data_IF_152266771881
#
_entry.id   IF_152266771881
#
_cell.length_a   1.000
_cell.length_b   1.000
_cell.length_c   1.000
_cell.angle_alpha   90.00
_cell.angle_beta   90.00
_cell.angle_gamma   90.00
#
_symmetry.space_group_name_H-M   'P 1'
#
loop_
_entity.id
_entity.type
_entity.pdbx_description
1 polymer ?
#
# COMPACT_ATOMS: atom_id res chain seq x y z
N UNK A 1 -14.71 51.25 17.91
CA UNK A 1 -14.91 50.14 16.65
C UNK A 1 -14.39 50.04 16.12
N UNK A 2 -13.54 50.42 15.50
CA UNK A 2 -12.48 50.28 14.48
C UNK A 2 -11.19 48.80 14.73
N UNK A 3 -10.82 49.35 15.98
CA UNK A 3 -9.73 47.95 16.64
C UNK A 3 -10.43 46.64 16.67
N UNK A 4 -12.06 46.78 16.83
CA UNK A 4 -12.81 45.43 17.38
C UNK A 4 -12.65 45.07 15.80
N UNK A 5 -13.43 45.56 15.11
CA UNK A 5 -13.08 45.30 13.49
C UNK A 5 -12.17 44.53 13.17
N UNK A 6 -10.92 45.25 13.51
CA UNK A 6 -9.57 44.73 12.81
C UNK A 6 -9.08 43.73 13.44
N UNK A 7 -9.64 43.24 14.72
CA UNK A 7 -9.57 41.79 16.01
C UNK A 7 -10.08 41.02 14.90
N UNK A 8 -11.64 41.00 14.54
CA UNK A 8 -12.08 40.04 14.04
C UNK A 8 -11.69 39.70 12.62
N UNK A 9 -11.61 40.75 11.87
CA UNK A 9 -11.03 40.25 10.58
C UNK A 9 -9.29 39.02 10.72
N UNK A 10 -8.49 39.60 12.06
CA UNK A 10 -7.10 38.77 12.27
C UNK A 10 -7.90 37.27 12.34
N UNK A 11 -8.99 37.30 13.33
CA UNK A 11 -9.41 36.04 13.86
C UNK A 11 -9.56 35.11 12.83
N UNK A 12 -10.62 35.61 12.06
CA UNK A 12 -11.21 35.04 10.69
C UNK A 12 -10.18 34.90 9.75
N UNK A 13 -9.43 35.03 9.56
CA UNK A 13 -8.22 34.68 8.96
C UNK A 13 -7.73 33.94 9.40
N UNK A 14 -7.04 33.80 10.35
CA UNK A 14 -6.47 32.75 11.53
C UNK A 14 -7.26 31.81 11.47
N UNK A 15 -8.71 31.56 11.76
CA UNK A 15 -9.72 30.85 11.53
C UNK A 15 -9.67 29.83 9.95
N UNK A 16 -9.63 30.25 8.81
CA UNK A 16 -9.23 29.86 7.55
C UNK A 16 -8.27 29.10 7.37
N UNK A 17 -7.18 30.05 7.79
CA UNK A 17 -5.64 29.11 7.91
C UNK A 17 -5.57 28.41 8.28
N UNK A 18 -5.69 27.84 9.82
CA UNK A 18 -6.17 26.78 10.72
C UNK A 18 -7.15 25.30 9.74
N UNK A 19 -7.92 26.28 9.41
CA UNK A 19 -9.01 25.11 8.07
C UNK A 19 -8.70 24.57 7.30
N UNK A 20 -7.74 25.81 6.26
CA UNK A 20 -6.73 24.95 5.41
C UNK A 20 -5.43 24.05 5.67
N UNK A 21 -5.00 24.23 6.57
CA UNK A 21 -4.10 23.07 7.29
C UNK A 21 -4.23 22.24 8.20
N UNK A 22 -5.72 21.84 8.52
CA UNK A 22 -6.23 20.82 8.49
C UNK A 22 -6.93 20.25 7.32
N UNK A 23 -7.24 20.84 6.59
CA UNK A 23 -7.78 19.98 5.24
C UNK A 23 -6.28 19.50 4.81
N UNK A 24 -5.47 19.77 4.56
CA UNK A 24 -4.02 19.66 4.10
C UNK A 24 -3.27 18.46 4.64
N UNK A 25 -3.62 18.29 5.68
CA UNK A 25 -3.26 17.21 7.04
C UNK A 25 -4.18 15.98 6.73
N UNK A 26 -5.55 16.14 6.66
CA UNK A 26 -6.43 15.00 6.12
C UNK A 26 -6.02 14.49 4.45
N UNK A 27 -5.62 15.51 3.56
CA UNK A 27 -5.26 15.23 2.61
C UNK A 27 -4.31 13.98 2.14
N UNK A 28 -3.05 14.31 2.97
CA UNK A 28 -1.76 13.60 2.83
C UNK A 28 -2.07 12.55 3.71
N UNK A 29 -2.73 12.56 4.78
CA UNK A 29 -3.08 11.25 5.50
C UNK A 29 -3.78 10.04 3.92
N UNK A 30 -5.07 10.51 3.85
CA UNK A 30 -5.44 9.80 2.94
C UNK A 30 -4.44 9.11 1.33
N UNK A 31 -3.97 9.99 1.06
CA UNK A 31 -2.66 9.97 0.02
C UNK A 31 -1.78 8.96 0.74
N UNK A 32 -1.08 9.21 1.98
CA UNK A 32 -0.67 8.29 2.84
C UNK A 32 -1.48 6.32 3.03
N UNK A 33 -2.41 6.82 3.41
CA UNK A 33 -3.26 5.58 3.71
C UNK A 33 -3.51 4.53 2.40
N UNK A 34 -3.79 5.45 1.36
CA UNK A 34 -4.25 4.80 -0.16
C UNK A 34 -2.77 4.09 -0.92
N UNK A 35 -1.66 5.08 -0.54
CA UNK A 35 -0.17 4.31 -0.83
C UNK A 35 0.07 2.91 -0.07
N UNK A 36 -0.32 3.20 0.88
CA UNK A 36 -0.04 1.46 1.71
C UNK A 36 -0.77 0.41 1.36
N UNK A 37 -2.35 0.50 1.18
CA UNK A 37 -3.44 -0.64 0.35
C UNK A 37 -2.99 -0.78 -1.11
N UNK A 38 -2.10 0.39 -1.96
CA UNK A 38 -1.88 -0.17 -3.08
C UNK A 38 -0.31 -1.02 -2.82
N UNK A 39 0.29 -0.52 -2.01
CA UNK A 39 1.34 -1.39 -1.64
C UNK A 39 1.31 -2.89 -1.12
N UNK A 40 0.51 -2.70 -0.47
CA UNK A 40 -0.04 -4.47 0.10
C UNK A 40 -0.73 -4.91 -1.02
N UNK A 41 -1.48 -4.16 -1.80
CA UNK A 41 -1.85 -4.79 -2.85
C UNK A 41 -1.02 -5.38 -4.44
N UNK A 42 0.09 -5.05 -4.24
CA UNK A 42 1.27 -4.92 -5.07
C UNK A 42 1.99 -6.12 -4.65
N UNK A 43 2.06 -6.75 -3.21
CA UNK A 43 2.92 -7.55 -2.68
C UNK A 43 1.82 -9.19 -2.99
N UNK A 44 0.85 -8.70 -2.78
CA UNK A 44 -0.19 -10.56 -2.88
C UNK A 44 0.13 -10.10 -5.01
N UNK A 45 0.21 -9.36 -5.25
CA UNK A 45 0.50 -9.30 -6.94
C UNK A 45 1.76 -10.21 -7.36
N UNK A 46 2.77 -9.70 -6.22
CA UNK A 46 4.77 -10.05 -7.19
C UNK A 46 4.55 -11.74 -5.73
N UNK A 47 4.22 -11.77 -5.32
CA UNK A 47 4.18 -13.54 -4.19
C UNK A 47 3.56 -14.09 -5.25
N UNK A 48 3.15 -13.98 -6.08
CA UNK A 48 1.90 -15.21 -7.45
C UNK A 48 0.62 -15.35 -7.14
N UNK A 49 0.36 -15.03 -5.93
CA UNK A 49 -0.73 -15.55 -4.84
C UNK A 49 -2.25 -14.87 -5.52
N UNK A 50 -1.73 -13.98 -6.12
CA UNK A 50 -3.31 -13.20 -7.08
C UNK A 50 -3.33 -14.07 -7.99
N UNK A 51 -2.23 -14.49 -8.82
CA UNK A 51 -2.02 -15.35 -10.37
C UNK A 51 -2.50 -17.09 -9.86
N UNK A 52 -2.30 -17.46 -8.72
CA UNK A 52 -2.58 -18.83 -7.96
C UNK A 52 -4.00 -18.88 -7.74
N UNK A 53 -4.68 -17.81 -7.61
CA UNK A 53 -6.18 -17.78 -7.32
C UNK A 53 -6.88 -17.40 -8.59
N UNK A 54 -6.48 -16.99 -9.53
CA UNK A 54 -6.74 -16.51 -10.85
C UNK A 54 -7.66 -15.31 -10.66
N UNK A 55 -6.76 -14.26 -9.60
CA UNK A 55 -7.30 -12.90 -9.56
C UNK A 55 -6.81 -12.32 -10.63
N UNK A 56 -7.66 -11.50 -11.52
CA UNK A 56 -6.96 -10.34 -12.25
C UNK A 56 -7.38 -9.08 -12.01
N UNK A 57 -5.69 -7.97 -12.03
CA UNK A 57 -6.25 -6.63 -11.96
C UNK A 57 -7.44 -6.58 -12.76
N UNK A 58 -8.06 -4.91 -11.91
CA UNK A 58 -8.69 -4.62 -12.89
C UNK A 58 -10.34 -5.44 -13.00
N UNK A 59 -10.20 -6.37 -12.33
CA UNK A 59 -12.06 -6.95 -12.22
C UNK A 59 -12.22 -6.32 -10.44
N UNK A 60 -13.61 -6.31 -10.43
CA UNK A 60 -14.26 -6.27 -9.35
C UNK A 60 -14.28 -7.17 -8.63
N UNK A 61 -13.68 -6.92 -7.56
CA UNK A 61 -13.88 -8.26 -6.20
C UNK A 61 -14.93 -8.53 -5.63
N UNK A 62 -15.91 -7.23 -5.23
CA UNK A 62 -16.95 -7.35 -4.27
C UNK A 62 -18.18 -7.74 -5.20
N UNK A 63 -18.78 -7.04 -5.95
CA UNK A 63 -19.61 -7.25 -7.37
C UNK A 63 -20.28 -8.46 -8.02
N UNK A 64 -19.02 -8.66 -8.82
CA UNK A 64 -19.14 -10.03 -9.79
C UNK A 64 -18.89 -11.32 -8.77
N UNK A 65 -19.85 -11.92 -8.71
CA UNK A 65 -19.84 -13.47 -7.87
C UNK A 65 -19.00 -14.49 -7.77
N UNK A 66 -18.26 -14.34 -9.12
CA UNK A 66 -16.84 -14.98 -9.84
C UNK A 66 -15.41 -14.98 -8.73
N UNK A 67 -15.03 -13.31 -9.02
CA UNK A 67 -14.52 -12.63 -8.25
C UNK A 67 -14.49 -12.69 -6.83
N UNK A 68 -15.50 -12.34 -6.27
CA UNK A 68 -15.92 -12.79 -4.76
C UNK A 68 -15.45 -13.94 -4.48
N UNK A 69 -15.51 -14.71 -4.84
CA UNK A 69 -15.86 -16.22 -4.35
C UNK A 69 -14.34 -16.55 -4.18
N UNK A 70 -13.27 -15.88 -5.27
CA UNK A 70 -11.74 -15.59 -5.34
C UNK A 70 -11.24 -14.70 -4.67
N UNK A 71 -11.74 -13.85 -4.06
CA UNK A 71 -11.37 -12.87 -2.68
C UNK A 71 -11.94 -13.54 -1.46
N UNK A 72 -12.54 -14.64 -1.60
CA UNK A 72 -13.08 -15.16 -0.26
C UNK A 72 -11.57 -15.61 0.02
N UNK A 73 -11.63 -16.41 -1.00
CA UNK A 73 -10.72 -17.73 -1.02
C UNK A 73 -9.15 -17.07 -0.44
N UNK A 74 -8.62 -15.69 -0.98
CA UNK A 74 -7.59 -15.00 -1.01
C UNK A 74 -7.44 -15.06 0.94
N UNK A 75 -8.78 -14.17 1.24
CA UNK A 75 -9.02 -13.52 2.82
C UNK A 75 -8.87 -14.51 3.73
N UNK A 76 -9.59 -15.91 3.31
CA UNK A 76 -9.35 -17.28 4.25
C UNK A 76 -7.72 -17.50 4.07
N UNK A 77 -6.78 -17.39 3.12
CA UNK A 77 -5.45 -17.64 3.14
C UNK A 77 -4.78 -17.14 4.16
N UNK A 78 -4.83 -15.62 3.89
CA UNK A 78 -4.41 -14.68 4.73
C UNK A 78 -4.39 -15.03 5.95
N UNK A 79 -5.68 -14.94 6.37
CA UNK A 79 -6.22 -15.29 7.93
C UNK A 79 -5.42 -16.90 8.64
N UNK A 80 -5.39 -17.36 7.10
CA UNK A 80 -5.10 -18.98 8.16
C UNK A 80 -3.19 -18.46 8.15
N UNK A 81 -2.67 -17.72 7.47
CA UNK A 81 -1.24 -17.30 7.41
C UNK A 81 -0.85 -16.95 8.86
N UNK A 82 -1.89 -15.54 8.88
CA UNK A 82 -2.03 -14.66 10.18
C UNK A 82 -2.44 -15.49 11.22
N UNK A 83 -3.17 -16.30 11.92
CA UNK A 83 -3.18 -17.61 12.50
C UNK A 83 -1.80 -17.99 12.64
N UNK A 84 -1.78 -18.47 12.13
CA UNK A 84 -0.18 -19.18 12.48
C UNK A 84 0.98 -18.82 12.51
N UNK A 85 1.16 -17.01 12.19
CA UNK A 85 1.97 -16.31 12.79
C UNK A 85 2.11 -15.75 14.13
N UNK A 86 0.38 -15.53 14.50
CA UNK A 86 0.53 -15.41 15.83
C UNK A 86 0.44 -16.56 16.95
N UNK A 87 0.40 -17.89 16.58
CA UNK A 87 0.49 -18.93 17.31
C UNK A 87 2.34 -19.70 17.26
N UNK A 88 3.23 -18.69 16.64
CA UNK A 88 4.75 -19.13 16.16
C UNK A 88 5.22 -18.29 17.25
N UNK A 89 5.41 -19.11 18.71
CA UNK A 89 5.77 -19.20 19.76
C UNK A 89 7.14 -18.28 19.78
N UNK A 90 8.29 -19.37 19.01
CA UNK A 90 9.58 -19.18 18.70
C UNK A 90 9.93 -18.47 18.00
N UNK A 91 8.91 -17.76 16.94
CA UNK A 91 9.32 -16.92 16.19
C UNK A 91 9.86 -17.01 14.61
N UNK A 92 10.24 -18.52 14.76
CA UNK A 92 10.51 -19.53 13.35
C UNK A 92 10.37 -18.87 12.19
N UNK A 93 8.85 -19.55 12.04
CA UNK A 93 8.13 -19.24 10.76
C UNK A 93 8.13 -17.27 10.14
N UNK A 94 8.21 -16.58 11.58
CA UNK A 94 8.36 -15.25 11.28
C UNK A 94 9.45 -14.74 10.61
N UNK A 95 10.88 -15.18 11.20
CA UNK A 95 12.02 -15.01 10.68
C UNK A 95 12.04 -15.66 9.37
N UNK A 96 11.56 -16.63 8.94
CA UNK A 96 11.47 -17.27 7.58
C UNK A 96 10.85 -16.93 6.53
N UNK A 97 9.28 -16.49 6.93
CA UNK A 97 8.82 -14.96 6.26
C UNK A 97 9.72 -14.12 5.84
N UNK A 98 10.34 -13.22 6.70
CA UNK A 98 10.91 -12.28 6.66
C UNK A 98 12.48 -12.48 5.95
N UNK A 99 13.12 -13.41 5.64
CA UNK A 99 14.32 -13.96 5.24
C UNK A 99 14.09 -14.39 3.53
N UNK A 100 12.52 -14.98 3.07
CA UNK A 100 12.05 -15.28 1.68
C UNK A 100 11.15 -13.67 1.60
N UNK A 101 10.86 -12.72 1.96
CA UNK A 101 10.67 -11.66 1.81
C UNK A 101 11.56 -11.02 1.31
N UNK A 102 12.31 -10.49 1.85
CA UNK A 102 14.02 -10.50 1.77
C UNK A 102 14.74 -10.58 0.36
N UNK A 103 15.15 -11.70 0.40
CA UNK A 103 15.19 -12.49 -0.97
C UNK A 103 14.62 -12.07 -2.42
N UNK A 104 13.12 -12.23 -1.97
CA UNK A 104 11.85 -11.42 -3.12
C UNK A 104 12.32 -10.21 -3.28
N UNK A 105 11.88 -9.43 -2.80
CA UNK A 105 12.36 -7.92 -2.69
C UNK A 105 13.14 -7.33 -3.27
N UNK A 106 15.04 -8.14 -3.20
CA UNK A 106 16.60 -7.92 -3.83
C UNK A 106 15.95 -8.15 -5.30
N UNK A 107 14.99 -9.73 -5.40
CA UNK A 107 15.11 -10.02 -6.93
C UNK A 107 13.73 -9.14 -7.38
N UNK A 108 13.30 -8.68 -7.38
CA UNK A 108 12.36 -8.43 -7.71
C UNK A 108 11.75 -6.50 -8.46
N UNK A 109 12.58 -6.03 -6.93
CA UNK A 109 12.49 -4.55 -6.94
C UNK A 109 13.75 -3.91 -6.89
N UNK A 110 15.09 -4.33 -6.78
CA UNK A 110 16.24 -4.05 -6.22
C UNK A 110 17.07 -4.18 -7.90
N UNK A 111 17.06 -5.29 -8.19
CA UNK A 111 17.91 -5.66 -9.77
C UNK A 111 17.01 -5.13 -10.83
N UNK A 112 15.63 -4.41 -10.59
CA UNK A 112 15.39 -4.44 -11.86
C UNK A 112 15.77 -3.06 -12.24
N UNK A 113 16.48 -1.74 -11.60
CA UNK A 113 17.32 -0.84 -11.89
C UNK A 113 18.50 -0.64 -12.76
N UNK A 114 19.53 -1.87 -12.65
CA UNK A 114 20.42 -2.01 -13.09
C UNK A 114 20.74 -3.01 -14.99
N UNK A 115 19.41 -2.71 -15.10
CA UNK A 115 19.07 -3.75 -16.77
C UNK A 115 18.78 -2.68 -17.83
N UNK A 116 18.58 -1.41 -17.20
CA UNK A 116 18.12 -0.51 -18.69
C UNK A 116 19.36 0.32 -19.18
N UNK A 117 20.69 0.34 -18.75
CA UNK A 117 21.51 1.17 -18.56
C UNK A 117 22.78 0.08 -19.55
N UNK A 118 22.63 -1.10 -19.90
CA UNK A 118 23.92 -2.23 -20.16
C UNK A 118 23.97 -2.44 -21.90
N UNK A 119 22.37 -2.18 -22.34
CA UNK A 119 22.41 -2.82 -23.53
C UNK A 119 22.17 -1.18 -25.32
N UNK A 120 22.89 -0.20 -24.70
CA UNK A 120 22.46 0.46 -25.98
C UNK A 120 23.69 1.52 -26.25
N UNK A 121 25.41 0.48 -25.92
CA UNK A 121 26.86 1.09 -26.36
C UNK A 121 27.43 -0.27 -27.10
N UNK A 122 27.02 -0.82 -28.10
CA UNK A 122 27.46 -1.84 -28.92
C UNK A 122 26.88 -2.17 -30.17
N UNK A 123 26.73 -0.98 -31.17
CA UNK A 123 26.04 -1.46 -32.03
C UNK A 123 26.44 0.25 -32.75
N UNK A 124 27.64 0.17 -34.16
CA UNK A 124 28.21 0.86 -34.90
C UNK A 124 29.26 1.56 -34.18
#
# INVERSE_FOLDING_TARGET
MHKLMQQLNKNSWGLEHLKRKSKRIKISDRKAENRTKIQLGGLILKSGLASFLEIEPGKDLQLDPIAREKATTLLGALLYVTEHLNNDIDGALKQECSHLGMKAMVQQFLRSKDHKSFFKNDSI
#
